data_IF_654464838994
#
_entry.id   IF_654464838994
#
_cell.length_a   1.000
_cell.length_b   1.000
_cell.length_c   1.000
_cell.angle_alpha   90.00
_cell.angle_beta   90.00
_cell.angle_gamma   90.00
#
_symmetry.space_group_name_H-M   'P 1'
#
loop_
_entity.id
_entity.type
_entity.pdbx_description
1 polymer ?
#
# COMPACT_ATOMS: atom_id res chain seq x y z
N UNK A 1 -4.11 -5.79 6.95
CA UNK A 1 -4.61 -6.58 5.83
C UNK A 1 -3.00 -7.84 5.85
N UNK A 2 -1.92 -7.28 6.10
CA UNK A 2 -0.66 -8.14 6.13
C UNK A 2 -1.49 -9.19 7.21
N UNK A 3 -0.96 -10.61 6.61
CA UNK A 3 -1.06 -11.67 7.17
C UNK A 3 -2.68 -12.24 7.17
N UNK A 4 -3.24 -11.49 6.46
CA UNK A 4 -5.30 -11.91 5.54
C UNK A 4 -4.91 -12.32 4.23
N UNK A 5 -4.60 -11.29 3.49
CA UNK A 5 -4.13 -11.05 2.18
C UNK A 5 -3.18 -12.21 1.88
N UNK A 6 -3.29 -12.89 1.04
CA UNK A 6 -2.31 -13.84 0.93
C UNK A 6 -0.97 -13.17 -0.24
N UNK A 7 0.07 -13.44 -0.32
CA UNK A 7 0.65 -12.95 -0.73
C UNK A 7 1.57 -11.11 -0.61
N UNK A 8 1.02 -10.86 0.34
CA UNK A 8 1.14 -9.46 1.16
C UNK A 8 1.72 -9.64 2.13
N UNK A 9 3.83 -9.43 1.68
CA UNK A 9 4.64 -9.00 2.80
C UNK A 9 4.31 -8.02 4.25
N UNK A 10 4.81 -6.89 3.67
CA UNK A 10 4.60 -5.69 4.05
C UNK A 10 3.64 -4.90 3.48
N UNK A 11 3.26 -3.81 4.36
CA UNK A 11 2.66 -2.88 3.74
C UNK A 11 2.93 -1.52 4.60
N UNK A 12 3.43 -0.71 4.48
CA UNK A 12 3.78 0.82 4.58
C UNK A 12 3.32 2.13 4.67
N UNK A 13 2.48 3.18 5.38
CA UNK A 13 1.68 4.18 5.22
C UNK A 13 2.60 5.42 5.82
N UNK A 14 3.26 6.37 5.25
CA UNK A 14 3.22 7.60 5.84
C UNK A 14 3.13 8.81 5.37
N UNK A 15 3.12 10.06 6.27
CA UNK A 15 3.15 11.35 5.69
C UNK A 15 4.26 11.63 4.69
N UNK A 16 4.43 12.86 4.16
CA UNK A 16 4.95 13.38 3.50
C UNK A 16 5.90 13.75 4.28
N UNK A 17 7.63 13.83 4.11
CA UNK A 17 8.00 14.35 4.90
C UNK A 17 8.49 16.13 4.75
N UNK A 18 8.82 16.73 5.83
CA UNK A 18 8.04 18.23 5.33
C UNK A 18 8.96 18.82 4.40
N UNK A 19 10.22 18.63 4.29
CA UNK A 19 11.55 18.73 3.70
C UNK A 19 11.35 18.87 1.96
N UNK A 20 10.33 18.03 1.80
CA UNK A 20 9.42 17.55 0.37
C UNK A 20 8.31 17.96 0.36
N UNK A 21 7.50 17.74 0.87
CA UNK A 21 5.93 18.08 1.20
C UNK A 21 5.28 18.77 0.10
N UNK A 22 6.14 19.82 -0.56
CA UNK A 22 5.62 20.61 -1.37
C UNK A 22 5.40 19.89 -2.95
N UNK A 23 6.14 18.65 -3.10
CA UNK A 23 6.31 18.08 -4.21
C UNK A 23 5.43 17.10 -4.06
N UNK A 24 4.60 17.04 -3.18
CA UNK A 24 3.48 16.07 -2.92
C UNK A 24 2.14 15.99 -3.61
N UNK A 25 1.89 17.59 -4.84
CA UNK A 25 1.28 17.33 -5.22
C UNK A 25 -0.35 17.99 -4.72
N UNK A 26 -0.53 17.82 -3.38
CA UNK A 26 -1.60 17.97 -2.80
C UNK A 26 -1.80 17.06 -2.26
N UNK A 27 -1.35 15.63 -2.29
CA UNK A 27 -1.74 14.22 -1.97
C UNK A 27 -0.57 14.19 -0.32
N UNK A 28 -1.17 13.98 0.65
CA UNK A 28 -0.33 13.93 2.03
C UNK A 28 -0.22 12.63 2.40
N UNK A 29 0.15 11.46 1.73
CA UNK A 29 -0.13 10.66 2.10
C UNK A 29 0.73 9.64 1.31
N UNK A 30 1.31 8.64 1.81
CA UNK A 30 2.06 7.79 0.51
C UNK A 30 2.16 6.16 1.28
N UNK A 31 1.55 5.32 0.25
CA UNK A 31 1.12 3.78 0.95
C UNK A 31 1.82 3.12 -0.15
N UNK A 32 2.68 2.45 0.88
CA UNK A 32 3.65 1.02 -0.37
C UNK A 32 3.34 -0.37 0.39
N UNK A 33 2.70 -1.00 -0.17
CA UNK A 33 2.24 -2.87 -0.37
C UNK A 33 3.56 -3.30 -1.12
N UNK A 34 4.22 -4.59 -0.30
CA UNK A 34 5.20 -5.28 -1.17
C UNK A 34 4.73 -6.84 -1.12
N UNK A 35 4.60 -7.25 -2.34
CA UNK A 35 3.76 -8.52 -2.61
C UNK A 35 4.68 -9.53 -3.13
N UNK A 36 4.54 -10.74 -3.04
CA UNK A 36 5.46 -11.75 -2.87
C UNK A 36 6.02 -12.00 -4.63
N UNK A 37 4.58 -11.75 -5.24
CA UNK A 37 4.88 -12.05 -6.99
C UNK A 37 4.23 -11.14 -7.73
N UNK A 38 3.98 -11.00 -9.02
CA UNK A 38 3.11 -9.95 -9.76
C UNK A 38 1.61 -9.96 -9.91
N UNK A 39 1.81 -11.67 -9.42
CA UNK A 39 0.14 -12.24 -9.51
C UNK A 39 -0.83 -12.18 -8.50
N UNK A 40 0.23 -12.24 -7.51
CA UNK A 40 -0.38 -11.43 -6.16
C UNK A 40 -1.13 -9.95 -6.25
N UNK A 41 -1.06 -9.11 -6.91
CA UNK A 41 -1.85 -7.98 -7.32
C UNK A 41 -2.81 -8.36 -7.36
N UNK A 42 -3.74 -9.02 -8.13
CA UNK A 42 -4.96 -9.54 -8.33
C UNK A 42 -5.75 -9.70 -7.22
N UNK A 43 -5.05 -10.59 -6.46
CA UNK A 43 -5.43 -11.36 -5.55
C UNK A 43 -5.71 -10.34 -4.46
N UNK A 44 -4.47 -9.06 -3.91
CA UNK A 44 -4.58 -8.41 -3.31
C UNK A 44 -5.50 -7.83 -3.53
N UNK A 45 -5.83 -6.89 -4.71
CA UNK A 45 -7.08 -5.56 -5.21
C UNK A 45 -8.05 -6.49 -4.99
N UNK A 46 -8.60 -7.72 -5.20
CA UNK A 46 -10.21 -8.59 -4.99
C UNK A 46 -10.34 -8.96 -4.05
N UNK A 47 -8.90 -9.25 -2.79
CA UNK A 47 -9.56 -9.38 -1.46
C UNK A 47 -10.49 -8.83 -0.52
N UNK A 48 -11.52 -9.11 0.38
CA UNK A 48 -12.50 -8.79 1.05
C UNK A 48 -11.85 -7.98 2.10
N UNK A 49 -10.49 -8.07 2.12
CA UNK A 49 -10.12 -7.65 3.69
C UNK A 49 -9.17 -6.09 3.14
N UNK A 50 -9.70 -5.78 1.62
CA UNK A 50 -9.08 -4.78 0.74
C UNK A 50 -9.89 -3.84 0.06
N UNK A 51 -11.31 -4.41 0.21
CA UNK A 51 -12.57 -3.68 -0.43
C UNK A 51 -13.28 -3.11 0.56
N UNK A 52 -12.78 -3.36 2.07
CA UNK A 52 -13.85 -3.26 3.47
C UNK A 52 -13.56 -2.38 3.91
#
# INVERSE_FOLDING_TARGET
MVGKVPGLIKMESNTPHPSTAHRGQGFNMGLVATLEKADDIKVYADHPAHLA
#
